data_IF_698483783786
#
_entry.id   IF_698483783786
#
_cell.length_a   1.000
_cell.length_b   1.000
_cell.length_c   1.000
_cell.angle_alpha   90.00
_cell.angle_beta   90.00
_cell.angle_gamma   90.00
#
_symmetry.space_group_name_H-M   'P 1'
#
loop_
_entity.id
_entity.type
_entity.pdbx_description
1 polymer ?
#
# COMPACT_ATOMS: atom_id res chain seq x y z
N UNK A 1 18.20 0.14 -0.40
CA UNK A 1 16.81 -0.86 -0.82
C UNK A 1 15.53 0.80 -1.26
N UNK A 2 15.10 0.82 -2.72
CA UNK A 2 14.10 1.43 -2.78
C UNK A 2 12.82 1.42 -2.12
N UNK A 3 12.35 2.61 -1.89
CA UNK A 3 11.27 2.89 -1.56
C UNK A 3 10.03 3.28 -2.67
N UNK A 4 9.11 3.01 -2.79
CA UNK A 4 8.26 3.33 -4.11
C UNK A 4 6.82 3.58 -3.34
N UNK A 5 6.32 4.58 -3.36
CA UNK A 5 5.09 4.73 -3.22
C UNK A 5 4.02 4.71 -3.78
N UNK A 6 3.07 3.90 -4.10
CA UNK A 6 1.47 3.61 -4.87
C UNK A 6 1.00 4.66 -4.65
N UNK A 7 1.10 5.30 -5.78
CA UNK A 7 0.14 7.03 -6.07
C UNK A 7 -0.67 6.19 -6.99
N UNK A 8 -1.12 5.04 -7.80
CA UNK A 8 -1.80 4.62 -8.86
C UNK A 8 -3.14 4.99 -8.84
N UNK A 9 -4.05 4.64 -9.78
CA UNK A 9 -5.42 4.55 -9.63
C UNK A 9 -6.42 5.24 -9.91
N UNK A 10 -7.60 5.14 -10.33
CA UNK A 10 -8.62 5.79 -10.79
C UNK A 10 -9.58 6.42 -9.69
N UNK A 11 -9.86 7.50 -9.28
CA UNK A 11 -10.05 8.35 -8.09
C UNK A 11 -12.00 8.79 -9.00
N UNK A 12 -12.72 8.24 -8.37
CA UNK A 12 -14.19 8.39 -8.97
C UNK A 12 -14.91 8.90 -8.12
N UNK A 13 -14.54 9.55 -6.94
CA UNK A 13 -15.22 10.19 -5.99
C UNK A 13 -14.46 11.38 -5.30
N UNK A 14 -12.85 11.43 -6.09
CA UNK A 14 -12.48 12.67 -5.76
C UNK A 14 -11.99 13.47 -7.08
N UNK A 15 -12.36 14.85 -7.29
CA UNK A 15 -11.45 15.78 -8.16
C UNK A 15 -10.11 15.63 -8.00
N UNK A 16 -9.29 15.54 -6.54
CA UNK A 16 -7.83 15.68 -6.50
C UNK A 16 -7.45 13.96 -6.13
N UNK A 17 -6.61 13.49 -6.39
CA UNK A 17 -5.96 12.08 -6.27
C UNK A 17 -5.95 12.11 -4.51
N UNK A 18 -6.60 10.75 -4.16
CA UNK A 18 -6.45 11.27 -2.87
C UNK A 18 -4.87 11.08 -1.85
N UNK A 19 -4.05 10.76 -2.35
CA UNK A 19 -2.43 11.17 -2.06
C UNK A 19 -2.17 12.17 -1.64
N UNK A 20 -2.99 13.17 -2.79
CA UNK A 20 -2.62 14.76 -2.56
C UNK A 20 -3.51 15.43 -1.84
N UNK A 21 -4.91 14.43 -1.28
CA UNK A 21 -5.20 15.17 0.32
C UNK A 21 -4.57 15.66 1.29
N UNK A 22 -5.02 16.57 2.01
CA UNK A 22 -4.17 17.59 2.95
C UNK A 22 -4.42 17.04 4.31
N UNK A 23 -3.79 16.53 5.51
CA UNK A 23 -4.04 16.12 6.74
C UNK A 23 -3.28 17.90 7.40
N UNK A 24 -3.81 18.16 8.07
CA UNK A 24 -3.05 19.50 8.57
C UNK A 24 -2.60 20.84 8.19
N UNK A 25 -2.53 20.50 6.64
CA UNK A 25 -2.15 21.35 5.34
C UNK A 25 -0.80 20.77 5.31
N UNK A 26 -0.76 19.32 5.19
CA UNK A 26 0.43 18.46 4.49
C UNK A 26 -0.19 17.79 3.79
N UNK A 27 0.21 17.34 2.01
CA UNK A 27 -0.42 16.31 1.33
C UNK A 27 0.42 14.87 1.88
N UNK A 28 -0.90 13.99 1.80
CA UNK A 28 -0.62 12.64 2.07
C UNK A 28 0.63 12.12 1.92
N UNK A 29 1.01 11.94 0.39
CA UNK A 29 2.17 12.17 -0.05
C UNK A 29 3.46 12.49 0.45
N UNK A 30 3.48 13.83 0.89
CA UNK A 30 4.41 14.71 1.11
C UNK A 30 4.81 14.60 2.56
N UNK A 31 3.85 13.67 3.37
CA UNK A 31 3.93 13.59 4.44
C UNK A 31 5.06 11.74 4.80
N UNK A 32 4.59 11.14 3.83
CA UNK A 32 4.96 9.72 3.70
C UNK A 32 6.20 10.02 3.67
N UNK A 33 6.83 10.66 2.32
CA UNK A 33 8.14 10.84 1.81
C UNK A 33 8.91 12.08 3.03
N UNK A 34 8.43 12.71 3.82
CA UNK A 34 9.26 13.36 4.70
C UNK A 34 9.46 11.94 6.06
N UNK A 35 8.61 11.69 6.04
CA UNK A 35 8.81 10.35 7.27
C UNK A 35 9.84 9.19 6.79
N UNK A 36 9.76 8.79 5.81
CA UNK A 36 10.68 8.18 5.14
C UNK A 36 12.33 8.78 5.20
N UNK A 37 12.47 10.17 5.08
CA UNK A 37 13.50 10.62 5.06
C UNK A 37 13.93 10.57 6.14
N UNK A 38 13.49 11.20 7.37
CA UNK A 38 13.53 11.16 8.77
C UNK A 38 14.07 10.13 9.23
N UNK A 39 13.88 8.73 8.72
CA UNK A 39 14.24 7.48 9.27
C UNK A 39 15.28 6.92 8.12
N UNK A 40 16.17 7.78 7.55
CA UNK A 40 17.15 7.90 7.04
C UNK A 40 17.04 7.17 5.45
N UNK A 41 15.82 6.82 4.51
CA UNK A 41 15.72 6.85 3.13
C UNK A 41 15.37 7.80 2.18
N UNK A 42 16.89 7.66 1.58
CA UNK A 42 16.79 8.44 0.22
C UNK A 42 16.23 8.38 -0.80
N UNK A 43 16.59 6.98 -1.43
CA UNK A 43 15.89 6.19 -2.49
C UNK A 43 14.65 5.94 -2.31
N UNK A 44 13.54 7.26 -2.69
CA UNK A 44 12.31 7.40 -2.95
C UNK A 44 11.56 7.82 -4.27
N UNK A 45 10.99 6.35 -4.88
CA UNK A 45 10.43 7.08 -5.86
C UNK A 45 8.38 7.26 -5.72
N UNK A 46 7.96 7.34 -6.89
CA UNK A 46 6.01 7.53 -6.77
C UNK A 46 5.76 6.42 -8.13
N UNK A 47 5.39 5.88 -8.01
CA UNK A 47 4.52 4.74 -9.07
C UNK A 47 3.56 5.36 -9.43
N UNK A 48 3.26 6.42 -10.68
CA UNK A 48 2.03 6.92 -10.64
C UNK A 48 2.33 7.52 -12.18
N UNK A 49 1.15 7.72 -12.95
CA UNK A 49 1.11 7.91 -13.97
C UNK A 49 0.50 9.41 -14.29
N UNK A 50 0.45 10.13 -13.18
CA UNK A 50 -0.14 11.89 -12.78
C UNK A 50 1.04 12.48 -12.42
N UNK A 51 1.08 13.58 -13.54
CA UNK A 51 2.60 14.27 -13.65
C UNK A 51 2.18 15.39 -12.37
N UNK A 52 1.24 15.63 -11.60
CA UNK A 52 0.98 16.46 -10.26
C UNK A 52 1.88 16.20 -9.38
N UNK A 53 2.28 14.56 -9.12
CA UNK A 53 3.24 14.03 -8.01
C UNK A 53 5.12 14.19 -8.72
N UNK A 54 5.11 14.67 -9.47
CA UNK A 54 6.56 14.87 -9.99
C UNK A 54 7.65 16.51 -8.94
N UNK A 55 6.87 16.42 -8.65
CA UNK A 55 7.46 17.92 -7.42
C UNK A 55 8.00 17.47 -6.04
N UNK A 56 6.88 16.05 -5.83
CA UNK A 56 7.78 15.39 -4.58
C UNK A 56 8.56 14.15 -4.62
N UNK A 57 9.02 13.36 -5.65
CA UNK A 57 10.11 12.29 -5.89
C UNK A 57 9.72 12.50 -7.34
N UNK A 58 10.67 11.74 -7.77
CA UNK A 58 10.97 10.88 -9.03
C UNK A 58 9.86 10.10 -9.59
N UNK A 59 8.94 9.74 -10.91
CA UNK A 59 7.82 9.10 -11.01
C UNK A 59 8.14 8.21 -11.51
N UNK A 60 7.61 6.80 -11.41
CA UNK A 60 7.98 5.64 -12.01
C UNK A 60 6.72 5.46 -12.88
N UNK A 61 6.45 5.45 -14.26
CA UNK A 61 5.88 5.24 -14.89
C UNK A 61 5.70 3.97 -15.45
N UNK A 62 4.31 3.29 -15.66
CA UNK A 62 4.14 1.97 -16.12
C UNK A 62 2.91 1.72 -16.84
N UNK A 63 3.10 0.81 -17.67
CA UNK A 63 1.39 0.36 -18.18
C UNK A 63 0.53 -0.39 -17.15
N UNK A 64 -0.89 0.36 -16.31
CA UNK A 64 -1.16 -0.55 -15.16
C UNK A 64 -2.72 -0.31 -15.72
N UNK A 65 -2.68 -1.68 -16.07
CA UNK A 65 -4.07 -2.24 -16.61
C UNK A 65 -4.92 -1.73 -15.47
N UNK A 66 -4.81 -1.84 -14.05
CA UNK A 66 -5.63 -1.36 -13.29
C UNK A 66 -6.38 0.13 -13.74
N UNK A 67 -5.46 1.06 -13.59
CA UNK A 67 -5.83 2.24 -14.52
C UNK A 67 -7.31 2.35 -15.86
N UNK A 68 -7.21 1.07 -16.88
CA UNK A 68 -8.04 1.22 -17.49
C UNK A 68 -9.33 1.30 -17.50
N UNK A 69 -9.64 1.46 -16.05
CA UNK A 69 -10.83 1.23 -15.56
C UNK A 69 -11.80 0.08 -14.23
N UNK A 70 -11.93 0.45 -13.08
CA UNK A 70 -12.73 -0.16 -11.66
C UNK A 70 -13.13 -0.81 -12.39
N UNK A 71 -13.30 -2.51 -12.50
CA UNK A 71 -14.68 -3.40 -12.94
C UNK A 71 -14.82 -4.03 -13.55
N UNK A 72 -13.75 -3.61 -14.81
CA UNK A 72 -13.70 -4.65 -16.19
C UNK A 72 -12.54 -5.41 -16.67
N UNK A 73 -11.80 -5.29 -16.21
CA UNK A 73 -10.14 -6.45 -16.33
C UNK A 73 -8.78 -6.00 -15.66
N UNK A 74 -8.98 -4.48 -15.08
CA UNK A 74 -7.79 -4.37 -14.13
C UNK A 74 -8.15 -5.27 -13.19
N UNK A 75 -6.18 -5.99 -12.82
CA UNK A 75 -5.73 -6.74 -11.79
C UNK A 75 -5.07 -5.52 -10.52
N UNK A 76 -5.83 -6.01 -9.28
CA UNK A 76 -4.76 -5.02 -8.70
C UNK A 76 -3.62 -5.22 -8.66
N UNK A 77 -2.96 -6.31 -8.75
CA UNK A 77 -1.65 -6.73 -8.63
C UNK A 77 -0.59 -5.82 -9.70
N UNK A 78 -1.26 -5.37 -10.86
CA UNK A 78 -0.50 -4.16 -11.43
C UNK A 78 0.21 -2.97 -10.50
N UNK A 79 -0.56 -3.06 -9.85
CA UNK A 79 -0.56 -1.78 -8.84
C UNK A 79 1.29 -1.35 -8.70
N UNK A 80 2.23 -2.89 -8.30
CA UNK A 80 3.79 -3.55 -7.94
C UNK A 80 4.28 -2.51 -9.26
N UNK A 81 5.49 -1.97 -9.27
CA UNK A 81 6.01 -1.18 -10.44
C UNK A 81 7.13 -2.61 -10.22
N UNK A 82 7.18 -2.81 -11.48
CA UNK A 82 8.57 -4.09 -11.62
C UNK A 82 9.63 -3.21 -11.45
N UNK A 83 10.41 -4.37 -10.79
CA UNK A 83 11.99 -3.92 -10.46
C UNK A 83 12.37 -4.95 -10.25
N UNK A 84 14.00 -5.41 -10.15
CA UNK A 84 14.75 -6.63 -9.61
C UNK A 84 15.60 -5.97 -8.46
N UNK A 85 15.05 -5.23 -7.68
CA UNK A 85 16.14 -4.33 -6.82
C UNK A 85 15.20 -5.06 -5.52
N UNK A 86 15.67 -5.25 -4.34
CA UNK A 86 15.21 -4.97 -3.11
C UNK A 86 14.37 -3.69 -3.30
N UNK A 87 12.94 -3.96 -2.76
CA UNK A 87 11.88 -2.53 -2.63
C UNK A 87 10.84 -2.51 -1.94
N UNK A 88 10.43 -1.47 -1.07
CA UNK A 88 9.60 -1.25 0.21
C UNK A 88 8.49 -0.64 -0.95
N UNK A 89 7.38 -1.22 -1.20
CA UNK A 89 5.91 -0.65 -1.83
C UNK A 89 5.28 -0.10 -0.83
N UNK A 90 5.18 0.91 -0.11
CA UNK A 90 4.22 1.74 0.41
C UNK A 90 2.91 2.28 -0.44
N UNK A 91 1.88 1.86 0.40
CA UNK A 91 0.37 2.14 0.01
C UNK A 91 0.23 4.08 -0.01
N UNK A 92 0.29 4.31 -1.31
CA UNK A 92 0.33 6.22 -1.05
C UNK A 92 -0.73 6.62 -0.52
N UNK A 93 -1.84 6.10 -0.52
CA UNK A 93 -3.37 6.90 0.18
C UNK A 93 -3.48 6.40 1.60
N UNK A 94 -2.39 5.66 2.51
CA UNK A 94 -2.58 5.53 3.87
C UNK A 94 -1.79 6.79 4.20
N UNK A 95 -2.12 7.21 5.47
CA UNK A 95 -1.64 8.42 6.37
C UNK A 95 -0.78 7.75 7.84
N UNK A 96 0.36 7.71 7.61
CA UNK A 96 1.16 7.22 8.42
C UNK A 96 1.22 7.56 9.60
N UNK A 97 1.64 7.41 10.98
CA UNK A 97 2.43 7.35 12.09
C UNK A 97 4.03 7.59 11.73
N UNK A 98 4.63 8.11 12.79
CA UNK A 98 6.08 8.27 12.51
C UNK A 98 6.52 6.68 13.50
N UNK A 99 5.78 6.20 13.75
CA UNK A 99 6.60 4.54 14.82
C UNK A 99 5.83 3.51 13.55
N UNK A 100 5.06 3.78 12.65
CA UNK A 100 4.34 2.99 11.42
C UNK A 100 5.64 3.10 10.47
N UNK A 101 5.91 4.39 9.97
CA UNK A 101 7.36 4.43 8.93
C UNK A 101 8.83 3.49 9.69
N UNK A 102 8.84 4.01 11.00
CA UNK A 102 9.99 3.56 11.47
C UNK A 102 10.02 1.98 11.61
N UNK A 103 8.65 1.66 11.63
CA UNK A 103 8.70 -0.04 12.22
C UNK A 103 8.83 -0.61 10.39
N UNK A 104 8.17 -0.12 9.58
CA UNK A 104 8.61 -0.58 8.07
C UNK A 104 9.73 -0.74 7.82
N UNK A 105 10.96 0.18 8.22
CA UNK A 105 12.30 0.92 7.46
C UNK A 105 13.01 -0.01 8.42
N UNK A 106 12.93 -0.21 9.72
CA UNK A 106 13.43 -0.93 10.75
C UNK A 106 13.51 -2.14 10.53
N UNK A 107 12.29 -2.91 10.23
CA UNK A 107 12.01 -4.36 10.50
C UNK A 107 12.96 -4.76 9.25
N UNK A 108 13.98 -6.10 10.14
CA UNK A 108 14.64 -6.72 8.87
C UNK A 108 13.50 -7.68 8.20
N UNK A 109 14.10 -7.66 6.44
CA UNK A 109 13.17 -9.11 5.54
C UNK A 109 13.86 -9.38 5.29
N UNK A 110 13.89 -10.52 4.76
CA UNK A 110 15.15 -11.38 3.96
C UNK A 110 13.91 -12.33 2.99
N UNK A 111 12.94 -12.39 2.99
CA UNK A 111 12.45 -12.71 1.48
C UNK A 111 11.38 -11.39 1.22
N UNK A 112 9.88 -11.58 1.98
CA UNK A 112 8.92 -10.61 1.42
C UNK A 112 8.01 -10.50 3.46
N UNK A 113 8.30 -9.61 3.19
CA UNK A 113 7.95 -8.82 4.83
C UNK A 113 6.14 -7.47 5.01
N UNK A 114 5.36 -8.42 5.10
CA UNK A 114 4.31 -7.40 4.89
C UNK A 114 3.65 -6.71 6.34
N UNK A 115 2.99 -5.16 6.46
CA UNK A 115 2.82 -4.27 6.79
C UNK A 115 0.97 -4.13 7.18
N UNK A 116 0.55 -4.59 7.96
CA UNK A 116 -1.08 -3.94 7.78
C UNK A 116 -1.44 -4.07 9.56
N UNK A 117 -2.46 -3.41 9.53
CA UNK A 117 -3.17 -3.09 10.89
C UNK A 117 -3.83 -4.67 11.68
N UNK A 118 -3.95 -4.75 12.60
CA UNK A 118 -4.18 -6.10 13.63
C UNK A 118 -5.93 -6.65 13.19
N UNK A 119 -5.92 -7.60 13.03
CA UNK A 119 -7.85 -8.00 13.68
C UNK A 119 -7.53 -8.43 14.62
N UNK A 120 -9.14 -8.50 15.70
CA UNK A 120 -10.06 -8.02 15.31
C UNK A 120 -9.56 -6.37 15.29
N UNK A 121 -10.52 -5.91 14.35
CA UNK A 121 -10.36 -4.66 14.10
C UNK A 121 -10.24 -3.54 15.22
N UNK A 122 -9.66 -3.34 15.65
CA UNK A 122 -9.81 -2.27 17.21
C UNK A 122 -10.73 -1.07 17.16
N UNK A 123 -11.92 -1.19 17.08
CA UNK A 123 -12.71 0.15 17.36
C UNK A 123 -12.14 1.49 17.41
N UNK A 124 -11.06 1.16 18.60
CA UNK A 124 -10.23 2.39 19.02
C UNK A 124 -9.48 3.50 17.43
N UNK A 125 -9.59 2.64 16.41
CA UNK A 125 -8.99 3.25 15.08
C UNK A 125 -9.86 3.67 14.37
N UNK A 126 -9.84 3.97 13.34
CA UNK A 126 -10.15 5.30 12.88
C UNK A 126 -11.58 4.21 11.49
N UNK A 127 -11.01 2.59 10.90
CA UNK A 127 -11.41 2.00 10.49
C UNK A 127 -11.64 0.77 11.49
N UNK A 128 -13.12 -0.03 11.57
CA UNK A 128 -13.37 -1.56 11.78
C UNK A 128 -12.79 -2.41 11.10
N UNK A 129 -11.87 -2.44 10.29
CA UNK A 129 -11.18 -3.74 9.26
C UNK A 129 -9.57 -3.26 9.32
N UNK A 130 -9.06 -4.00 9.06
CA UNK A 130 -7.62 -4.32 8.74
C UNK A 130 -7.72 -3.71 7.87
N UNK A 131 -6.35 -2.98 7.35
CA UNK A 131 -5.71 -2.35 6.43
C UNK A 131 -4.59 -2.85 6.08
N UNK A 132 -3.79 -2.56 4.55
CA UNK A 132 -2.81 -3.04 4.04
C UNK A 132 -1.88 -1.64 4.12
N UNK A 133 -0.75 -1.53 4.52
CA UNK A 133 -0.13 -0.34 4.60
C UNK A 133 1.59 -0.21 3.80
N UNK A 134 2.02 -1.41 3.90
CA UNK A 134 2.98 -1.90 3.34
C UNK A 134 3.74 -2.94 2.81
N UNK A 135 4.66 -3.40 1.51
CA UNK A 135 5.01 -4.97 1.24
C UNK A 135 6.52 -4.64 1.26
N UNK A 136 7.68 -5.07 1.76
CA UNK A 136 8.96 -5.09 1.35
C UNK A 136 9.43 -6.47 1.70
N UNK A 137 9.88 -5.95 -0.56
CA UNK A 137 10.51 -7.25 -1.06
C UNK A 137 11.94 -7.25 -1.24
N UNK A 138 12.47 -8.28 -0.74
CA UNK A 138 14.03 -8.70 -1.31
C UNK A 138 14.14 -9.18 -2.31
N UNK A 139 13.36 -10.37 -2.66
CA UNK A 139 13.24 -11.63 -3.42
C UNK A 139 12.06 -10.62 -4.55
N UNK A 140 12.39 -10.07 -5.35
CA UNK A 140 11.59 -10.15 -6.43
C UNK A 140 10.59 -10.99 -7.52
N UNK A 141 11.63 -12.25 -7.53
CA UNK A 141 10.76 -13.31 -8.28
C UNK A 141 10.15 -14.12 -7.13
N UNK A 142 9.93 -14.21 -6.48
CA UNK A 142 8.92 -14.66 -5.16
C UNK A 142 7.63 -13.53 -5.69
N UNK A 143 7.76 -12.66 -5.74
CA UNK A 143 6.94 -11.67 -5.72
C UNK A 143 6.09 -11.94 -6.87
N UNK A 144 6.89 -11.99 -8.24
CA UNK A 144 6.36 -12.38 -9.60
C UNK A 144 5.72 -13.48 -9.71
N UNK A 145 6.15 -14.57 -9.16
CA UNK A 145 5.43 -15.86 -8.71
C UNK A 145 4.16 -16.01 -8.20
N UNK A 146 4.38 -15.19 -6.75
CA UNK A 146 3.20 -14.65 -6.46
C UNK A 146 1.65 -14.40 -7.35
N UNK A 147 2.03 -13.27 -7.68
CA UNK A 147 1.40 -12.08 -8.38
C UNK A 147 0.63 -13.38 -9.59
N UNK A 148 1.71 -13.90 -9.88
CA UNK A 148 1.29 -15.14 -11.57
C UNK A 148 0.19 -16.23 -10.68
N UNK A 149 0.51 -16.19 -9.53
CA UNK A 149 -0.14 -17.74 -8.90
C UNK A 149 -1.62 -16.99 -8.57
N UNK A 150 -1.89 -15.67 -7.88
CA UNK A 150 -2.95 -14.88 -7.64
C UNK A 150 -3.87 -14.85 -8.75
N UNK A 151 -3.45 -14.05 -9.90
CA UNK A 151 -4.10 -14.45 -10.99
C UNK A 151 -4.82 -15.31 -11.32
N UNK A 152 -4.14 -16.95 -11.65
CA UNK A 152 -4.40 -18.36 -12.04
C UNK A 152 -5.51 -18.67 -11.19
N UNK A 153 -5.32 -18.30 -9.53
CA UNK A 153 -6.26 -18.89 -8.72
C UNK A 153 -7.56 -17.62 -8.88
N UNK A 154 -7.31 -16.18 -9.24
CA UNK A 154 -8.50 -15.76 -9.56
C UNK A 154 -8.98 -16.05 -10.71
N UNK A 155 -9.16 -16.61 -12.07
CA UNK A 155 -9.49 -16.83 -12.72
C UNK A 155 -10.13 -18.20 -12.95
N UNK A 156 -9.62 -18.95 -11.47
CA UNK A 156 -10.24 -20.32 -11.55
C UNK A 156 -11.72 -20.00 -10.65
N UNK A 157 -11.69 -19.04 -9.87
CA UNK A 157 -12.99 -18.72 -9.01
C UNK A 157 -12.49 -19.16 -7.78
N UNK A 158 -11.01 -19.50 -7.03
CA UNK A 158 -10.61 -19.81 -5.57
C UNK A 158 -10.97 -19.03 -4.81
N UNK A 159 -11.13 -17.77 -5.01
CA UNK A 159 -11.34 -16.54 -3.62
C UNK A 159 -12.68 -16.32 -4.18
N UNK A 160 -12.93 -15.45 -3.03
CA UNK A 160 -14.63 -15.58 -2.00
C UNK A 160 -14.15 -14.13 -2.90
N UNK A 161 -13.61 -13.20 -3.20
CA UNK A 161 -14.14 -11.86 -4.09
C UNK A 161 -12.83 -11.42 -5.26
N UNK A 162 -12.67 -10.32 -5.63
CA UNK A 162 -11.55 -9.89 -6.39
C UNK A 162 -10.36 -9.95 -5.05
N UNK A 163 -9.28 -10.44 -5.93
CA UNK A 163 -7.68 -10.45 -5.01
C UNK A 163 -7.29 -9.20 -4.64
N UNK A 164 -7.25 -8.52 -3.67
CA UNK A 164 -6.11 -7.30 -3.09
C UNK A 164 -5.13 -8.14 -2.21
N UNK A 165 -4.68 -7.19 -2.11
CA UNK A 165 -3.33 -7.66 -0.66
C UNK A 165 -3.00 -8.55 0.32
N UNK A 166 -4.78 -8.91 0.87
CA UNK A 166 -4.79 -10.34 1.84
C UNK A 166 -4.65 -11.53 0.94
N UNK A 167 -5.10 -11.37 -0.60
CA UNK A 167 -5.44 -12.49 -0.88
C UNK A 167 -3.75 -13.07 -1.80
N UNK A 168 -3.13 -11.88 -1.78
CA UNK A 168 -1.91 -12.12 -2.64
C UNK A 168 -0.92 -12.04 -1.09
N UNK A 169 -1.09 -11.71 -0.37
CA UNK A 169 0.16 -12.42 1.12
C UNK A 169 -0.49 -13.84 1.43
N UNK A 170 -1.77 -14.17 1.21
CA UNK A 170 -1.95 -15.56 1.58
C UNK A 170 -1.32 -16.83 0.84
N UNK A 171 -1.42 -16.08 -0.81
CA UNK A 171 -0.37 -17.06 -1.98
C UNK A 171 0.69 -16.92 -1.41
N UNK A 172 1.65 -15.34 -1.12
CA UNK A 172 2.98 -15.26 -0.50
C UNK A 172 3.15 -16.62 0.39
N UNK A 173 2.54 -16.11 1.32
CA UNK A 173 2.52 -17.55 2.61
C UNK A 173 2.58 -18.74 2.44
N UNK A 174 1.77 -19.27 1.13
CA UNK A 174 1.11 -20.90 1.28
C UNK A 174 -0.23 -20.83 2.46
N UNK A 175 -0.95 -19.77 2.79
CA UNK A 175 -1.74 -19.88 3.80
C UNK A 175 -3.14 -20.48 3.21
N UNK A 176 -4.24 -20.91 4.05
CA UNK A 176 -5.30 -21.27 3.44
C UNK A 176 -6.27 -19.82 3.25
N UNK A 177 -6.35 -19.97 1.64
CA UNK A 177 -7.22 -19.05 0.88
C UNK A 177 -8.56 -18.73 1.80
N UNK A 178 -8.85 -16.95 1.47
CA UNK A 178 -9.95 -16.26 2.26
C UNK A 178 -10.31 -16.16 3.59
N UNK A 179 -8.44 -16.58 4.09
CA UNK A 179 -9.04 -16.78 5.58
C UNK A 179 -7.61 -15.41 6.12
N UNK A 180 -8.03 -14.50 7.14
CA UNK A 180 -6.95 -13.59 7.36
C UNK A 180 -6.12 -13.93 8.84
N UNK A 181 -4.76 -14.18 8.31
CA UNK A 181 -4.27 -14.85 9.28
C UNK A 181 -2.79 -14.25 9.90
N UNK A 182 -3.21 -13.63 10.62
CA UNK A 182 -1.87 -12.54 10.97
C UNK A 182 -0.53 -13.09 11.41
N UNK A 183 -0.26 -13.63 10.05
CA UNK A 183 1.29 -14.15 10.23
C UNK A 183 2.30 -12.34 9.61
N UNK A 184 1.79 -11.83 9.98
CA UNK A 184 2.72 -10.72 9.19
C UNK A 184 3.21 -9.40 10.39
N UNK A 185 3.81 -8.38 9.88
CA UNK A 185 4.20 -7.49 10.97
C UNK A 185 2.80 -6.16 11.66
N UNK A 186 2.24 -6.45 12.37
CA UNK A 186 0.95 -5.76 12.76
C UNK A 186 1.42 -4.43 13.11
N UNK A 187 0.82 -3.33 12.80
CA UNK A 187 0.86 -1.73 12.76
C UNK A 187 -0.08 -1.51 13.96
N UNK A 188 -0.13 -1.29 14.72
CA UNK A 188 -1.49 -0.75 15.97
C UNK A 188 -1.26 0.67 16.34
N UNK A 189 -1.03 1.44 15.69
CA UNK A 189 -1.71 3.04 16.15
C UNK A 189 -2.86 3.80 15.47
N UNK A 190 -2.59 5.32 14.85
CA UNK A 190 -3.55 5.77 14.17
C UNK A 190 -3.07 5.57 12.37
N UNK A 191 -2.30 4.81 12.38
CA UNK A 191 -1.81 4.55 10.40
C UNK A 191 -3.25 3.81 9.81
N UNK A 192 -3.83 4.31 8.81
CA UNK A 192 -5.16 3.94 8.51
C UNK A 192 -4.72 4.87 7.08
N UNK A 193 -5.82 4.30 6.01
CA UNK A 193 -6.04 4.37 4.51
C UNK A 193 -7.06 5.59 4.78
N UNK A 194 -7.29 6.41 3.38
CA UNK A 194 -7.97 7.50 3.06
C UNK A 194 -8.92 6.95 2.16
N UNK A 195 -10.17 6.11 2.78
CA UNK A 195 -11.26 6.35 1.28
C UNK A 195 -12.45 6.81 0.68
N UNK A 196 -12.64 8.14 2.27
CA UNK A 196 -13.87 9.22 2.25
C UNK A 196 -13.27 10.59 2.89
N UNK A 197 -14.03 11.05 3.03
CA UNK A 197 -13.87 12.54 4.03
C UNK A 197 -14.13 12.45 5.21
N UNK A 198 -14.59 11.49 5.83
CA UNK A 198 -14.79 11.65 7.17
C UNK A 198 -13.26 10.62 7.74
N UNK A 199 -12.58 10.06 7.11
CA UNK A 199 -11.37 9.59 7.37
C UNK A 199 -10.68 10.47 7.90
N UNK A 200 -10.66 11.38 6.92
CA UNK A 200 -9.87 13.03 6.93
C UNK A 200 -10.02 13.77 8.29
N UNK A 201 -11.42 13.66 8.29
CA UNK A 201 -11.67 14.65 9.49
C UNK A 201 -11.14 13.95 10.75
N UNK A 202 -11.22 12.52 11.01
CA UNK A 202 -10.53 11.74 12.08
C UNK A 202 -9.43 11.73 12.35
N UNK A 203 -8.64 11.81 11.20
CA UNK A 203 -7.15 11.59 11.50
C UNK A 203 -6.44 13.30 11.42
N UNK A 204 -7.10 13.91 10.58
CA UNK A 204 -6.70 15.27 11.44
C UNK A 204 -6.81 15.64 13.05
N UNK A 205 -8.00 15.04 14.17
CA UNK A 205 -8.06 14.90 15.35
C UNK A 205 -6.99 14.03 15.78
N UNK A 206 -6.26 12.87 15.09
CA UNK A 206 -5.12 12.03 16.14
C UNK A 206 -3.41 12.66 15.03
N UNK A 207 -3.73 13.25 14.35
CA UNK A 207 -2.19 13.70 13.38
C UNK A 207 -1.60 15.22 13.79
N UNK A 208 -0.24 15.08 15.16
CA UNK A 208 0.48 15.80 14.58
C UNK A 208 1.05 16.90 13.62
#
# INVERSE_FOLDING_TARGET
MKYIIMCGGVYHLWETPRHLLEINGEPIVARTIRLLKENGVDDIAISTNDPRFEKYAPILTHNNRYEAGYGNNGRWTDCFYPTNEPTCYIFGDVVFSPEAIKTIVETPTYDIEFFASAPPFDKRYIKPWAEPFALKVVDQHHLRDAIWLTEVLSERGDFKRKPIMWELWQVIKCTPLNEIITNYTVINDYTCDVDNQADIWKLREVVE
#
